data_IF_070270008019
#
_entry.id   IF_070270008019
#
_cell.length_a   1.000
_cell.length_b   1.000
_cell.length_c   1.000
_cell.angle_alpha   90.00
_cell.angle_beta   90.00
_cell.angle_gamma   90.00
#
_symmetry.space_group_name_H-M   'P 1'
#
loop_
_entity.id
_entity.type
_entity.pdbx_description
1 polymer ?
#
# COMPACT_ATOMS: atom_id res chain seq x y z
N UNK A 1 7.94 31.65 1.18
CA UNK A 1 7.69 30.09 1.30
C UNK A 1 6.36 29.76 0.28
N UNK A 2 6.34 29.51 -0.29
CA UNK A 2 5.54 28.91 -1.73
C UNK A 2 4.99 27.58 -0.67
N UNK A 3 2.93 27.18 -0.29
CA UNK A 3 2.76 26.57 0.00
C UNK A 3 2.49 25.61 -0.87
N UNK A 4 3.31 24.49 -0.24
CA UNK A 4 3.03 22.86 -1.47
C UNK A 4 1.52 22.65 -1.39
N UNK A 5 0.86 22.87 -2.75
CA UNK A 5 -0.57 22.31 -2.40
C UNK A 5 -0.71 20.76 -2.40
N UNK A 6 -1.46 20.34 -1.20
CA UNK A 6 -1.01 19.01 -1.14
C UNK A 6 -2.76 18.61 -2.34
N UNK A 7 -2.57 17.50 -2.89
CA UNK A 7 -3.21 16.71 -3.77
C UNK A 7 -4.59 16.15 -2.59
N UNK A 8 -6.25 16.81 -3.23
CA UNK A 8 -7.29 16.77 -2.59
C UNK A 8 -6.93 14.92 -2.73
N UNK A 9 -7.97 14.49 -0.82
CA UNK A 9 -7.94 13.18 -0.78
C UNK A 9 -9.08 12.43 -1.62
N UNK A 10 -9.28 10.90 -1.55
CA UNK A 10 -10.13 10.69 -1.87
C UNK A 10 -11.41 11.04 -1.22
N UNK A 11 -12.88 10.72 -2.02
CA UNK A 11 -14.39 11.28 -1.38
C UNK A 11 -14.51 10.64 -0.10
N UNK A 12 -14.77 11.45 1.52
CA UNK A 12 -15.22 10.39 2.51
C UNK A 12 -16.77 9.63 2.13
N UNK A 13 -17.13 10.29 0.82
CA UNK A 13 -18.85 9.54 0.78
C UNK A 13 -19.13 9.38 -0.65
N UNK A 14 -19.45 8.03 -0.50
CA UNK A 14 -20.01 7.28 -2.33
C UNK A 14 -21.55 7.50 -1.60
N UNK A 15 -22.72 7.78 -2.11
CA UNK A 15 -23.96 7.37 -2.12
C UNK A 15 -24.30 6.38 -3.56
N UNK A 16 -24.72 5.54 -2.92
CA UNK A 16 -24.44 4.24 -3.67
C UNK A 16 -26.14 3.64 -3.21
N UNK A 17 -27.29 3.79 -3.54
CA UNK A 17 -28.88 3.48 -3.02
C UNK A 17 -29.00 3.58 -1.90
N UNK A 18 -29.97 3.13 -1.09
CA UNK A 18 -30.58 3.43 -0.20
C UNK A 18 -29.58 3.09 1.42
N UNK A 19 -28.52 2.17 0.92
CA UNK A 19 -28.00 1.25 2.26
C UNK A 19 -26.73 2.10 2.32
N UNK A 20 -26.54 2.77 3.53
CA UNK A 20 -25.39 3.95 4.05
C UNK A 20 -24.36 2.40 4.35
N UNK A 21 -23.50 1.63 3.72
CA UNK A 21 -22.11 1.26 3.88
C UNK A 21 -20.66 2.34 4.80
N UNK A 22 -20.30 1.58 5.41
CA UNK A 22 -18.90 2.73 6.30
C UNK A 22 -18.13 2.37 5.16
N UNK A 23 -17.82 3.89 4.36
CA UNK A 23 -16.84 4.11 3.93
C UNK A 23 -15.22 4.45 4.72
N UNK A 24 -13.91 3.96 4.09
CA UNK A 24 -13.07 4.43 4.68
C UNK A 24 -12.32 4.92 3.53
N UNK A 25 -11.37 6.26 3.95
CA UNK A 25 -10.55 6.77 3.03
C UNK A 25 -8.95 6.64 3.50
N UNK A 26 -8.16 6.30 3.11
CA UNK A 26 -6.92 6.12 3.33
C UNK A 26 -5.83 7.06 2.61
N UNK A 27 -4.81 7.84 3.48
CA UNK A 27 -3.64 8.03 2.47
C UNK A 27 -2.13 8.11 3.42
N UNK A 28 -1.26 7.34 2.48
CA UNK A 28 -0.20 7.12 3.10
C UNK A 28 1.27 7.88 2.29
N UNK A 29 1.90 8.43 2.90
CA UNK A 29 2.86 9.12 1.94
C UNK A 29 4.53 8.49 2.34
N UNK A 30 4.94 8.75 1.60
CA UNK A 30 6.10 7.34 1.34
C UNK A 30 7.65 8.09 0.75
N UNK A 31 8.21 8.55 1.81
CA UNK A 31 9.70 9.28 0.89
C UNK A 31 10.66 7.88 0.38
N UNK A 32 11.31 8.41 -0.91
CA UNK A 32 12.56 7.60 -1.72
C UNK A 32 13.15 8.83 -2.17
N UNK A 33 14.19 8.18 -2.27
CA UNK A 33 15.63 8.52 -2.79
C UNK A 33 16.26 7.77 -3.93
N UNK A 34 16.20 8.44 -5.34
CA UNK A 34 16.95 7.72 -6.42
C UNK A 34 18.43 7.87 -6.35
N UNK A 35 19.16 7.44 -6.10
CA UNK A 35 20.83 7.58 -6.12
C UNK A 35 21.29 7.91 -7.02
N UNK A 36 21.02 7.83 -8.39
CA UNK A 36 22.09 8.04 -9.62
C UNK A 36 21.57 9.18 -10.24
N UNK A 37 19.59 9.58 -10.33
CA UNK A 37 19.15 10.47 -10.39
C UNK A 37 19.37 11.82 -9.61
N UNK A 38 19.98 11.39 -8.30
CA UNK A 38 20.04 12.70 -7.35
C UNK A 38 18.83 12.94 -6.89
N UNK A 39 17.57 12.70 -7.00
CA UNK A 39 16.30 13.08 -6.48
C UNK A 39 15.64 12.22 -5.55
N UNK A 40 14.81 13.21 -5.21
CA UNK A 40 14.13 12.54 -3.36
C UNK A 40 12.52 13.00 -4.63
N UNK A 41 12.15 12.24 -4.24
CA UNK A 41 10.34 11.68 -4.38
C UNK A 41 9.53 11.18 -3.68
N UNK A 42 8.45 11.53 -3.16
CA UNK A 42 7.12 11.53 -2.33
C UNK A 42 6.05 10.79 -2.66
N UNK A 43 6.19 9.12 -2.83
CA UNK A 43 4.89 8.86 -3.06
C UNK A 43 3.93 8.63 -2.68
N UNK A 44 2.67 9.42 -2.86
CA UNK A 44 1.48 9.25 -2.19
C UNK A 44 0.28 8.11 -2.81
N UNK A 45 -0.17 7.24 -1.96
CA UNK A 45 -1.29 6.47 -2.07
C UNK A 45 -2.34 6.83 -1.51
N UNK A 46 -3.57 6.73 -2.19
CA UNK A 46 -4.85 7.18 -1.73
C UNK A 46 -5.78 5.82 -2.06
N UNK A 47 -6.27 5.64 -0.98
CA UNK A 47 -7.62 4.37 -1.65
C UNK A 47 -9.07 4.53 -1.04
N UNK A 48 -9.76 4.33 -1.35
CA UNK A 48 -10.94 4.58 -1.05
C UNK A 48 -11.51 3.01 -1.11
N UNK A 49 -11.88 2.62 0.13
CA UNK A 49 -12.62 1.10 0.27
C UNK A 49 -13.87 1.54 0.96
N UNK A 50 -14.68 0.35 0.52
CA UNK A 50 -16.19 -0.08 1.39
C UNK A 50 -16.18 -1.22 2.11
N UNK A 51 -16.37 -0.58 3.28
CA UNK A 51 -15.67 -1.95 4.42
C UNK A 51 -17.30 -2.61 4.50
N UNK A 52 -17.28 -4.32 4.16
CA UNK A 52 -18.59 -4.96 4.41
C UNK A 52 -18.57 -5.40 5.69
N UNK A 53 -19.45 -5.55 6.14
CA UNK A 53 -20.22 -5.71 7.64
C UNK A 53 -19.47 -6.34 8.50
N UNK A 54 -19.35 -6.05 9.36
CA UNK A 54 -18.31 -6.61 10.74
C UNK A 54 -18.40 -7.47 11.13
N UNK A 55 -19.56 -8.48 10.63
CA UNK A 55 -20.03 -10.06 10.63
C UNK A 55 -19.30 -11.07 9.83
N UNK A 56 -19.15 -10.45 9.09
CA UNK A 56 -18.15 -10.99 8.31
C UNK A 56 -17.27 -11.11 8.21
N UNK A 57 -16.20 -11.52 8.87
CA UNK A 57 -15.04 -11.66 9.69
C UNK A 57 -14.69 -13.02 9.55
N UNK A 58 -15.26 -13.56 8.30
CA UNK A 58 -14.82 -15.01 8.39
C UNK A 58 -12.81 -15.04 7.83
N UNK A 59 -12.76 -15.78 9.21
CA UNK A 59 -10.70 -16.13 9.22
C UNK A 59 -10.15 -14.80 9.33
N UNK A 60 -10.51 -13.24 9.87
CA UNK A 60 -9.59 -12.56 10.47
C UNK A 60 -9.21 -11.40 9.26
N UNK A 61 -10.10 -11.57 8.17
CA UNK A 61 -10.14 -10.77 7.03
C UNK A 61 -11.17 -9.82 7.33
N UNK A 62 -10.64 -8.26 6.64
CA UNK A 62 -11.24 -7.35 6.91
C UNK A 62 -11.76 -7.74 4.94
N UNK A 63 -12.58 -8.38 4.70
CA UNK A 63 -14.35 -8.00 3.61
C UNK A 63 -14.32 -6.46 3.71
N UNK A 64 -13.30 -5.91 2.28
CA UNK A 64 -13.51 -4.86 1.94
C UNK A 64 -13.46 -5.18 0.53
N UNK A 65 -14.28 -3.99 -0.27
CA UNK A 65 -14.02 -3.64 -1.58
C UNK A 65 -13.54 -2.13 -1.76
N UNK A 66 -12.14 -2.10 -2.83
CA UNK A 66 -11.52 -1.45 -3.27
C UNK A 66 -12.77 -0.38 -4.35
N UNK A 67 -12.77 0.75 -4.14
CA UNK A 67 -13.40 1.70 -4.51
C UNK A 67 -12.79 2.55 -5.46
N UNK A 68 -11.95 3.00 -4.92
CA UNK A 68 -10.83 4.12 -5.95
C UNK A 68 -9.47 3.66 -5.23
N UNK A 69 -8.61 3.93 -6.51
CA UNK A 69 -7.32 3.85 -5.80
C UNK A 69 -6.44 4.58 -6.74
N UNK A 70 -5.78 5.94 -5.70
CA UNK A 70 -4.27 6.88 -6.71
C UNK A 70 -3.59 6.86 -6.37
N UNK A 71 -2.27 6.78 -7.02
CA UNK A 71 -1.20 6.92 -6.65
C UNK A 71 -0.54 8.45 -7.08
N UNK A 72 -0.29 9.36 -6.56
CA UNK A 72 0.73 10.45 -6.81
C UNK A 72 2.13 10.39 -6.23
N UNK A 73 2.97 10.83 -7.53
CA UNK A 73 4.25 11.48 -6.81
C UNK A 73 4.59 12.88 -6.96
N UNK A 74 5.37 13.45 -6.37
CA UNK A 74 5.78 14.53 -5.76
C UNK A 74 7.32 14.69 -5.97
N UNK A 75 8.13 14.85 -6.74
CA UNK A 75 9.95 15.07 -6.72
C UNK A 75 9.94 16.38 -6.05
N UNK A 76 11.26 16.11 -5.29
CA UNK A 76 11.64 17.54 -4.33
C UNK A 76 12.03 18.92 -5.58
N UNK A 77 11.31 19.97 -5.40
CA UNK A 77 12.34 21.03 -5.81
C UNK A 77 11.13 21.16 -7.45
N UNK A 78 10.14 20.18 -7.72
CA UNK A 78 9.13 20.29 -8.33
C UNK A 78 8.16 21.10 -7.96
N UNK A 79 7.39 21.66 -8.39
CA UNK A 79 5.94 22.59 -7.68
C UNK A 79 4.61 21.57 -7.42
N UNK A 80 4.16 20.39 -8.29
CA UNK A 80 3.73 20.01 -8.98
C UNK A 80 3.31 18.40 -8.21
N UNK A 81 2.34 18.02 -7.97
CA UNK A 81 1.80 16.60 -7.69
C UNK A 81 1.25 15.81 -9.04
N UNK A 82 2.26 14.76 -9.41
CA UNK A 82 1.40 14.40 -10.89
C UNK A 82 0.90 12.86 -9.98
N UNK A 83 -0.28 12.23 -11.24
CA UNK A 83 -0.78 10.90 -11.14
C UNK A 83 0.32 10.07 -11.78
N UNK A 84 0.65 8.85 -11.60
CA UNK A 84 1.20 7.89 -12.29
C UNK A 84 0.06 6.74 -12.11
N UNK A 85 0.19 6.11 -13.17
CA UNK A 85 -0.18 4.47 -13.29
C UNK A 85 0.29 3.25 -12.58
N UNK A 86 -0.43 2.60 -12.07
CA UNK A 86 -0.56 1.32 -11.68
C UNK A 86 -0.39 0.48 -12.38
N UNK A 87 1.04 0.38 -12.82
CA UNK A 87 1.13 -1.15 -13.19
C UNK A 87 1.44 -2.26 -12.01
N UNK A 88 0.46 -2.91 -11.55
CA UNK A 88 0.61 -3.70 -10.68
C UNK A 88 0.97 -5.07 -11.28
N UNK A 89 1.73 -5.93 -11.28
CA UNK A 89 1.64 -7.30 -12.14
C UNK A 89 0.63 -8.31 -11.85
N UNK A 90 0.19 -9.23 -13.14
CA UNK A 90 -1.04 -9.61 -12.82
C UNK A 90 -0.50 -10.83 -11.42
N UNK A 91 0.69 -11.04 -11.23
CA UNK A 91 1.02 -11.85 -9.84
C UNK A 91 0.33 -11.04 -8.39
N UNK A 92 -0.60 -10.46 -8.34
CA UNK A 92 -0.80 -9.66 -7.08
C UNK A 92 -2.57 -9.41 -6.90
N UNK A 93 -2.83 -10.37 -6.18
CA UNK A 93 -4.57 -10.00 -6.15
C UNK A 93 -4.72 -8.62 -5.72
N UNK A 94 -5.12 -7.63 -6.44
CA UNK A 94 -4.56 -6.49 -6.49
C UNK A 94 -5.33 -5.62 -5.25
N UNK A 95 -6.60 -6.39 -4.76
CA UNK A 95 -6.92 -5.39 -3.53
C UNK A 95 -7.13 -5.53 -2.09
N UNK A 96 -6.02 -6.98 -1.84
CA UNK A 96 -5.91 -7.45 -0.59
C UNK A 96 -4.59 -6.71 -0.64
N UNK A 97 -3.61 -6.42 -1.34
CA UNK A 97 -2.13 -6.14 -1.42
C UNK A 97 -2.43 -4.81 -1.04
N UNK A 98 -3.46 -4.42 -1.58
CA UNK A 98 -3.10 -2.66 -1.75
C UNK A 98 -3.49 -1.99 -0.24
N UNK A 99 -4.70 -2.52 0.55
CA UNK A 99 -4.86 -2.54 1.64
C UNK A 99 -3.74 -2.63 2.75
N UNK A 100 -3.08 -3.78 2.85
CA UNK A 100 -1.75 -4.18 3.42
C UNK A 100 -0.35 -2.58 3.34
N UNK A 101 -0.57 -2.39 2.24
CA UNK A 101 0.49 -1.33 1.90
C UNK A 101 0.03 -0.18 2.29
N UNK A 102 -0.74 0.50 2.76
CA UNK A 102 -1.12 1.77 3.65
C UNK A 102 -0.87 1.19 5.13
N UNK A 103 -0.80 0.28 5.57
CA UNK A 103 -1.12 -0.06 6.65
C UNK A 103 0.29 -0.24 7.39
N UNK A 104 1.67 -0.83 6.64
CA UNK A 104 2.52 -0.70 6.46
C UNK A 104 3.54 0.59 6.39
N UNK A 105 4.36 0.96 6.84
CA UNK A 105 5.91 1.51 6.76
C UNK A 105 6.83 0.71 5.82
N UNK A 106 6.91 1.63 4.43
CA UNK A 106 8.62 1.08 3.28
C UNK A 106 9.94 0.93 4.49
N UNK A 107 10.42 0.18 3.70
CA UNK A 107 11.87 0.21 3.72
C UNK A 107 12.33 0.96 2.54
N UNK A 108 13.30 2.52 2.55
CA UNK A 108 13.66 2.44 1.65
C UNK A 108 15.50 2.52 1.20
N UNK A 109 15.63 1.70 0.19
CA UNK A 109 17.03 1.05 -0.01
C UNK A 109 17.17 1.39 -1.04
N UNK A 110 18.37 1.69 -1.53
CA UNK A 110 19.22 1.76 -3.25
C UNK A 110 18.24 1.87 -4.53
N UNK A 111 17.03 2.89 -3.75
CA UNK A 111 16.33 3.64 -5.08
C UNK A 111 15.43 2.89 -5.22
N UNK A 112 14.82 1.81 -3.83
CA UNK A 112 13.58 1.20 -3.82
C UNK A 112 13.13 1.35 -2.50
N UNK A 113 11.44 1.60 -2.69
CA UNK A 113 10.77 1.42 -1.14
C UNK A 113 10.27 0.10 -1.11
N UNK A 114 10.38 -0.79 -0.10
CA UNK A 114 10.09 -2.59 -0.26
C UNK A 114 9.08 -2.50 1.02
N UNK A 115 7.81 -3.08 0.48
CA UNK A 115 6.81 -3.25 1.27
C UNK A 115 6.60 -5.40 1.72
N UNK A 116 7.01 -5.46 2.98
CA UNK A 116 6.71 -7.04 3.39
C UNK A 116 5.13 -6.74 3.05
N UNK A 117 4.61 -8.03 2.39
CA UNK A 117 3.26 -8.36 1.91
C UNK A 117 3.16 -9.85 2.45
N UNK A 118 1.94 -9.93 3.61
CA UNK A 118 1.58 -11.43 3.68
C UNK A 118 0.32 -11.68 3.52
N UNK A 119 -0.09 -12.40 2.79
CA UNK A 119 -1.04 -13.40 1.97
C UNK A 119 -1.02 -14.69 2.63
N UNK A 120 -2.43 -15.29 3.63
CA UNK A 120 -2.15 -16.60 3.44
C UNK A 120 -1.73 -17.40 2.84
N UNK A 121 -1.43 -17.43 1.77
CA UNK A 121 -0.64 -18.46 1.00
C UNK A 121 0.27 -17.95 0.06
N UNK A 122 0.34 -16.45 -0.30
CA UNK A 122 1.07 -16.10 -1.05
C UNK A 122 2.00 -14.94 -0.04
N UNK A 123 2.93 -14.80 0.25
CA UNK A 123 4.36 -14.13 0.68
C UNK A 123 4.89 -13.40 0.06
N UNK A 124 5.42 -12.08 -0.08
CA UNK A 124 6.08 -11.25 -1.34
C UNK A 124 6.26 -10.03 -0.99
N UNK A 125 7.69 -9.28 -1.13
CA UNK A 125 7.71 -8.53 -1.15
C UNK A 125 7.45 -7.49 -2.15
N UNK A 126 6.82 -6.08 -2.22
CA UNK A 126 6.26 -5.59 -3.18
C UNK A 126 7.39 -4.18 -3.00
N UNK A 127 7.99 -3.79 -4.59
CA UNK A 127 9.13 -3.00 -4.40
C UNK A 127 8.65 -1.87 -5.36
N UNK A 128 8.88 -0.83 -5.45
CA UNK A 128 8.81 0.37 -5.91
C UNK A 128 10.17 1.27 -5.93
N UNK A 129 10.49 0.88 -7.21
CA UNK A 129 11.61 1.03 -7.97
C UNK A 129 11.57 2.98 -8.33
N UNK A 130 12.12 4.08 -7.60
CA UNK A 130 11.84 5.17 -7.09
C UNK A 130 12.12 6.20 -8.57
N UNK A 131 13.21 5.58 -9.17
CA UNK A 131 13.41 6.49 -10.61
C UNK A 131 12.51 5.99 -11.76
N UNK A 132 12.20 4.94 -11.89
CA UNK A 132 11.37 4.23 -13.07
C UNK A 132 10.09 4.48 -12.59
N UNK A 133 9.58 4.71 -11.18
CA UNK A 133 8.06 4.99 -10.91
C UNK A 133 7.36 3.38 -10.71
N UNK A 134 8.02 2.07 -10.73
CA UNK A 134 7.09 0.91 -11.21
C UNK A 134 7.24 0.12 -10.24
N UNK A 135 5.94 -0.61 -9.88
CA UNK A 135 5.96 -1.51 -9.27
C UNK A 135 6.76 -3.05 -9.98
N UNK A 136 7.09 -3.64 -8.45
CA UNK A 136 7.26 -5.08 -8.81
C UNK A 136 7.16 -6.51 -7.83
N UNK A 137 7.59 -7.47 -7.65
CA UNK A 137 6.89 -8.14 -6.93
C UNK A 137 8.29 -9.14 -6.67
N UNK A 138 8.40 -9.34 -5.55
CA UNK A 138 10.01 -10.12 -5.23
C UNK A 138 8.65 -11.20 -4.65
N UNK A 139 9.02 -12.72 -5.22
CA UNK A 139 8.25 -13.91 -4.29
C UNK A 139 9.24 -14.38 -3.00
N UNK A 140 8.60 -14.65 -2.25
CA UNK A 140 9.53 -15.36 -1.02
C UNK A 140 9.38 -16.79 -1.54
N UNK A 141 10.26 -17.22 -0.92
CA UNK A 141 10.93 -18.70 -1.46
C UNK A 141 9.94 -19.17 -0.49
N UNK A 142 9.15 -20.51 -1.22
CA UNK A 142 8.16 -21.77 -0.13
C UNK A 142 8.77 -21.64 0.99
N UNK A 143 8.05 -21.44 2.30
CA UNK A 143 8.54 -22.14 3.32
C UNK A 143 7.80 -23.99 3.14
N UNK A 144 8.40 -24.80 2.39
CA UNK A 144 8.65 -25.59 3.02
C UNK A 144 8.54 -26.37 3.83
N UNK A 145 7.27 -26.63 5.00
CA UNK A 145 7.21 -27.03 6.31
C UNK A 145 5.64 -27.46 6.36
N UNK A 146 5.55 -27.93 7.38
CA UNK A 146 4.18 -28.09 7.98
C UNK A 146 3.78 -26.75 8.27
N UNK A 147 3.01 -25.88 7.94
CA UNK A 147 3.15 -24.64 8.89
C UNK A 147 1.73 -25.61 10.43
N UNK A 148 2.63 -25.88 11.11
CA UNK A 148 1.85 -25.77 12.30
C UNK A 148 1.27 -24.48 12.84
N UNK A 149 -0.10 -24.51 12.71
CA UNK A 149 -0.74 -23.07 12.88
C UNK A 149 -0.71 -22.76 14.21
N UNK A 150 1.13 -21.83 14.47
CA UNK A 150 1.18 -21.48 15.63
C UNK A 150 2.25 -19.86 15.40
N UNK A 151 2.01 -19.66 14.11
CA UNK A 151 2.99 -18.10 13.73
C UNK A 151 1.75 -17.26 14.16
N UNK A 152 0.87 -16.83 14.70
CA UNK A 152 -0.15 -16.02 15.29
C UNK A 152 0.90 -14.86 15.14
N UNK A 153 1.43 -14.14 14.27
CA UNK A 153 1.62 -13.05 13.68
C UNK A 153 1.03 -11.59 14.43
N UNK A 154 1.40 -11.70 15.70
CA UNK A 154 0.76 -10.58 16.22
C UNK A 154 2.07 -8.94 15.99
N UNK A 155 1.75 -8.11 15.14
CA UNK A 155 2.37 -7.26 15.17
C UNK A 155 3.49 -6.86 16.19
N UNK A 156 4.65 -6.66 16.26
CA UNK A 156 5.45 -6.14 17.34
C UNK A 156 5.29 -7.10 18.82
N UNK A 157 6.89 -7.79 18.73
CA UNK A 157 7.23 -7.60 20.20
C UNK A 157 8.97 -7.95 19.86
N UNK A 158 9.60 -7.08 18.83
CA UNK A 158 11.02 -6.79 19.26
C UNK A 158 11.21 -6.91 20.22
N UNK A 159 11.47 -7.40 21.50
CA UNK A 159 11.98 -7.66 22.71
C UNK A 159 14.00 -7.80 22.12
N UNK A 160 14.66 -6.31 22.68
CA UNK A 160 15.90 -5.87 22.13
C UNK A 160 16.63 -6.51 23.55
N UNK A 161 17.51 -7.55 23.49
CA UNK A 161 17.70 -7.96 24.63
C UNK A 161 19.47 -8.02 24.03
#
# INVERSE_FOLDING_TARGET
>A
MEQIAIPPGPPQHFKQGNIIKPIKSDINFNFGYDPVGEEYKVLQMQLLRELKCPQSVKFGRLECEVLNFKLLIYTLGTENWRQIHLAIPESVDDEIHLCSFLENKPLCLNGKLYWPSYEYRTSCILVFKVRSEMFTTIPLPELHGPCDNKWDFYPFDLQIN
#
